data_IF_457027833458
#
_entry.id   IF_457027833458
#
_cell.length_a   1.000
_cell.length_b   1.000
_cell.length_c   1.000
_cell.angle_alpha   90.00
_cell.angle_beta   90.00
_cell.angle_gamma   90.00
#
_symmetry.space_group_name_H-M   'P 1'
#
loop_
_entity.id
_entity.type
_entity.pdbx_description
1 polymer ?
#
# COMPACT_ATOMS: atom_id res chain seq x y z
N UNK A 1 2.60 6.84 -6.93
CA UNK A 1 3.53 6.85 -5.75
C UNK A 1 2.64 7.47 -4.77
N UNK A 2 2.07 6.56 -3.65
CA UNK A 2 1.14 7.33 -2.57
C UNK A 2 2.38 7.14 -1.41
N UNK A 3 2.49 8.62 -0.63
CA UNK A 3 3.10 8.79 0.26
C UNK A 3 2.72 8.50 1.34
N UNK A 4 4.27 7.92 1.80
CA UNK A 4 4.34 7.99 3.43
C UNK A 4 3.91 9.40 3.95
N UNK A 5 3.15 10.17 4.14
CA UNK A 5 3.27 11.02 5.25
C UNK A 5 2.66 10.58 6.55
N UNK A 6 3.55 10.52 7.07
CA UNK A 6 2.64 10.43 9.04
C UNK A 6 2.48 11.24 8.97
N UNK A 7 0.74 11.81 8.93
CA UNK A 7 0.22 12.13 9.89
C UNK A 7 -0.38 11.50 11.02
N UNK A 8 1.12 11.90 12.46
CA UNK A 8 0.32 11.82 13.71
C UNK A 8 -1.30 12.62 13.88
N UNK A 9 -2.10 11.85 13.94
CA UNK A 9 -3.46 13.04 14.35
C UNK A 9 -3.16 12.44 15.54
N UNK A 10 -2.84 13.43 16.73
CA UNK A 10 -2.58 13.87 17.56
C UNK A 10 -4.12 14.32 18.30
N UNK A 11 -4.58 13.29 19.30
CA UNK A 11 -5.10 13.97 20.11
C UNK A 11 -6.11 13.01 20.52
N UNK A 12 -5.62 12.32 21.65
CA UNK A 12 -6.29 11.43 22.56
C UNK A 12 -6.96 12.01 23.51
N UNK A 13 -8.26 12.67 23.78
CA UNK A 13 -8.54 13.20 25.24
C UNK A 13 -8.83 12.03 26.03
N UNK A 14 -7.99 11.37 27.24
CA UNK A 14 -7.60 10.57 28.56
C UNK A 14 -8.87 10.72 29.14
N UNK A 15 -10.22 10.31 29.42
CA UNK A 15 -11.31 10.28 30.49
C UNK A 15 -10.45 9.37 31.48
N UNK A 16 -10.00 9.61 32.27
CA UNK A 16 -9.53 9.00 33.90
C UNK A 16 -10.94 8.21 34.15
N UNK A 17 -11.14 7.10 34.18
CA UNK A 17 -11.78 6.22 35.07
C UNK A 17 -11.38 5.43 36.44
N UNK A 18 -11.19 6.03 37.22
CA UNK A 18 -10.70 5.42 38.71
C UNK A 18 -11.80 4.05 38.78
N UNK A 19 -11.35 2.87 38.74
CA UNK A 19 -11.99 2.00 39.21
C UNK A 19 -10.87 1.09 40.47
N UNK A 20 -11.54 0.23 41.49
CA UNK A 20 -11.48 -0.57 42.86
C UNK A 20 -10.77 -1.69 42.27
N UNK A 21 -10.06 -1.85 43.63
CA UNK A 21 -8.98 -2.96 43.58
C UNK A 21 -9.62 -4.13 44.07
N UNK A 22 -10.08 -4.98 42.74
CA UNK A 22 -10.30 -6.58 42.69
C UNK A 22 -8.94 -7.18 43.43
N UNK A 23 -8.68 -7.67 44.18
CA UNK A 23 -7.53 -8.39 44.38
C UNK A 23 -7.46 -10.23 43.76
N UNK A 24 -6.56 -10.13 42.81
CA UNK A 24 -6.20 -11.83 42.02
C UNK A 24 -5.58 -12.24 42.80
N UNK A 25 -5.48 -13.71 43.05
CA UNK A 25 -4.83 -14.71 43.92
C UNK A 25 -3.96 -15.18 42.45
N UNK A 26 -2.66 -14.76 42.79
CA UNK A 26 -1.43 -15.39 42.26
C UNK A 26 -1.64 -17.36 41.69
N UNK A 27 -1.32 -17.61 40.75
CA UNK A 27 -1.14 -19.04 39.90
C UNK A 27 0.64 -18.98 39.63
N UNK A 28 1.37 -19.72 40.01
CA UNK A 28 2.63 -19.40 39.70
C UNK A 28 2.94 -20.49 38.28
N UNK A 29 3.76 -19.68 37.08
CA UNK A 29 3.89 -20.20 35.71
C UNK A 29 5.30 -21.24 36.16
N UNK A 30 5.38 -22.26 35.30
CA UNK A 30 6.31 -22.91 35.34
C UNK A 30 7.11 -22.68 34.03
N UNK A 31 8.62 -22.32 33.58
CA UNK A 31 8.71 -21.75 32.45
C UNK A 31 8.84 -22.30 31.18
N UNK A 32 8.08 -21.88 30.22
CA UNK A 32 8.24 -22.45 28.96
C UNK A 32 9.61 -22.93 28.55
N UNK A 33 9.52 -24.19 27.34
CA UNK A 33 10.72 -24.91 27.53
C UNK A 33 11.52 -24.15 26.57
N UNK A 34 12.98 -24.91 26.19
CA UNK A 34 13.89 -24.16 25.02
C UNK A 34 13.23 -23.91 24.15
N UNK A 35 13.13 -22.68 23.14
CA UNK A 35 12.72 -22.17 21.99
C UNK A 35 13.75 -23.35 21.38
N UNK A 36 12.93 -23.84 19.82
CA UNK A 36 13.81 -24.59 18.73
C UNK A 36 14.70 -23.66 18.15
N UNK A 37 16.32 -24.49 18.21
CA UNK A 37 17.05 -24.20 17.60
C UNK A 37 16.84 -23.52 16.32
N UNK A 38 17.82 -22.27 15.76
CA UNK A 38 17.39 -21.84 14.21
C UNK A 38 17.34 -22.81 13.82
N UNK A 39 16.14 -23.09 12.95
CA UNK A 39 15.77 -24.49 12.20
C UNK A 39 16.54 -23.70 10.85
N UNK A 40 17.18 -25.32 10.29
CA UNK A 40 18.17 -25.99 9.17
C UNK A 40 17.76 -24.68 8.53
N UNK A 41 18.79 -24.18 7.59
CA UNK A 41 18.93 -23.39 6.67
C UNK A 41 18.90 -24.42 5.42
N UNK A 42 17.36 -24.35 4.59
CA UNK A 42 16.91 -25.35 3.84
C UNK A 42 15.28 -25.30 3.31
N UNK A 43 14.48 -24.33 4.12
CA UNK A 43 12.62 -24.22 3.74
C UNK A 43 13.01 -22.86 2.61
N UNK A 44 12.23 -23.20 1.48
CA UNK A 44 11.99 -22.31 0.24
C UNK A 44 10.30 -22.03 0.12
N UNK A 45 10.18 -20.93 -0.43
CA UNK A 45 9.03 -20.72 -0.75
C UNK A 45 9.01 -20.53 -2.54
N UNK A 46 7.89 -21.90 -2.96
CA UNK A 46 7.36 -21.59 -4.37
C UNK A 46 6.39 -20.51 -4.57
N UNK A 47 7.41 -19.47 -5.94
CA UNK A 47 5.92 -18.39 -5.94
C UNK A 47 6.40 -17.99 -7.58
N UNK A 48 5.19 -17.96 -8.04
CA UNK A 48 5.23 -17.89 -9.49
C UNK A 48 6.48 -18.95 -10.48
N UNK A 49 6.23 -20.12 -10.30
CA UNK A 49 6.89 -20.90 -10.99
C UNK A 49 8.99 -21.08 -10.55
N UNK A 50 8.78 -20.26 -9.36
CA UNK A 50 10.40 -20.24 -8.78
C UNK A 50 10.51 -20.24 -7.48
N UNK A 51 11.89 -20.90 -7.46
CA UNK A 51 12.00 -20.77 -5.91
C UNK A 51 12.65 -20.08 -4.86
N UNK A 52 12.41 -19.71 -3.85
CA UNK A 52 13.09 -18.13 -2.95
C UNK A 52 13.95 -19.17 -1.60
N UNK A 53 14.71 -19.21 -1.27
CA UNK A 53 15.57 -19.31 0.15
C UNK A 53 14.58 -18.14 0.77
N UNK A 54 14.06 -18.98 2.13
CA UNK A 54 14.15 -18.05 3.33
C UNK A 54 14.75 -18.24 4.27
N UNK A 55 14.78 -17.01 5.00
CA UNK A 55 15.56 -16.26 6.06
C UNK A 55 15.33 -15.57 7.05
N UNK A 56 15.61 -14.96 7.86
CA UNK A 56 15.23 -13.91 8.73
C UNK A 56 14.56 -12.87 8.79
N UNK A 57 14.51 -12.76 7.15
CA UNK A 57 14.33 -11.08 6.11
C UNK A 57 12.39 -11.97 6.16
N UNK A 58 12.26 -12.95 5.44
CA UNK A 58 11.52 -14.10 5.24
C UNK A 58 9.73 -13.45 6.42
N UNK A 59 9.06 -12.68 5.93
CA UNK A 59 7.61 -12.66 6.55
C UNK A 59 6.01 -12.71 5.39
N UNK A 60 6.34 -13.52 4.64
CA UNK A 60 4.81 -13.72 3.90
C UNK A 60 3.61 -14.38 4.53
N UNK A 61 2.85 -14.02 4.59
CA UNK A 61 1.65 -14.72 5.59
C UNK A 61 1.05 -15.42 3.89
N UNK A 62 0.30 -16.83 4.49
CA UNK A 62 -0.65 -17.88 4.30
C UNK A 62 -1.78 -16.76 3.00
N UNK A 63 -2.37 -15.96 3.77
CA UNK A 63 -3.58 -15.07 2.96
C UNK A 63 -2.61 -13.70 2.09
N UNK A 64 -1.63 -13.49 2.11
CA UNK A 64 -0.96 -12.69 0.81
C UNK A 64 -0.56 -13.72 0.01
N UNK A 65 -0.20 -14.76 0.32
CA UNK A 65 0.34 -15.47 -0.71
C UNK A 65 -0.65 -15.96 -2.02
N UNK A 66 -1.87 -16.12 -1.19
CA UNK A 66 -3.01 -16.45 -1.86
C UNK A 66 -3.58 -15.24 -2.90
N UNK A 67 -3.28 -14.28 -2.93
CA UNK A 67 -3.35 -13.02 -3.47
C UNK A 67 -2.55 -12.81 -4.60
N UNK A 68 -0.74 -13.53 -4.70
CA UNK A 68 0.00 -12.85 -5.52
C UNK A 68 -1.06 -13.99 -7.02
N UNK A 69 -0.77 -13.13 -7.58
CA UNK A 69 -1.32 -13.95 -9.03
C UNK A 69 -2.39 -14.02 -9.93
N UNK A 70 -3.41 -12.73 -8.81
CA UNK A 70 -5.00 -13.06 -8.94
C UNK A 70 -5.01 -12.09 -9.83
N UNK A 71 -3.86 -10.96 -10.17
CA UNK A 71 -4.40 -9.94 -11.10
C UNK A 71 -6.07 -9.53 -11.65
N UNK A 72 -6.24 -8.72 -10.44
CA UNK A 72 -7.28 -8.47 -11.04
C UNK A 72 -7.97 -7.08 -11.79
N UNK A 73 -6.43 -6.32 -12.03
CA UNK A 73 -6.87 -5.31 -12.83
C UNK A 73 -6.79 -6.04 -14.28
N UNK A 74 -6.62 -7.06 -14.58
CA UNK A 74 -6.58 -7.94 -15.79
C UNK A 74 -7.40 -8.70 -15.87
N UNK A 75 -8.59 -8.80 -15.36
CA UNK A 75 -9.89 -9.81 -15.27
C UNK A 75 -11.17 -8.50 -15.56
N UNK A 76 -11.40 -9.29 -16.93
CA UNK A 76 -12.46 -8.56 -17.71
C UNK A 76 -13.99 -8.02 -16.52
N UNK A 77 -13.98 -7.10 -17.02
CA UNK A 77 -15.30 -6.56 -16.41
C UNK A 77 -15.25 -6.27 -14.79
N UNK A 78 -14.25 -6.49 -14.36
CA UNK A 78 -13.72 -6.20 -12.60
C UNK A 78 -13.44 -4.96 -12.52
N UNK A 79 -13.81 -3.93 -11.76
CA UNK A 79 -14.10 -2.36 -11.66
C UNK A 79 -12.75 -2.12 -11.96
N UNK A 80 -11.35 -2.84 -11.46
CA UNK A 80 -10.29 -2.43 -11.43
C UNK A 80 -9.72 -2.71 -12.99
N UNK A 81 -10.29 -3.63 -13.81
CA UNK A 81 -9.71 -3.28 -15.11
C UNK A 81 -10.73 -2.34 -15.71
N UNK A 82 -11.97 -1.76 -15.33
CA UNK A 82 -12.87 -1.20 -15.70
C UNK A 82 -12.06 0.18 -16.20
N UNK A 83 -11.61 0.26 -14.93
CA UNK A 83 -10.65 1.66 -14.71
C UNK A 83 -9.46 1.91 -15.27
N UNK A 84 -8.64 1.08 -15.03
CA UNK A 84 -7.50 0.26 -16.26
C UNK A 84 -7.63 0.92 -17.90
N UNK A 85 -8.59 0.28 -18.11
CA UNK A 85 -8.90 0.58 -19.55
C UNK A 85 -9.50 1.37 -19.71
N UNK A 86 -10.06 2.49 -18.82
CA UNK A 86 -10.50 3.64 -19.37
C UNK A 86 -9.01 4.94 -19.28
N UNK A 87 -7.84 4.47 -18.22
CA UNK A 87 -7.19 5.38 -18.34
C UNK A 87 -6.35 5.13 -19.78
N UNK A 88 -5.96 3.44 -20.29
CA UNK A 88 -5.04 3.44 -21.34
C UNK A 88 -5.92 3.55 -22.26
N UNK A 89 -7.13 3.85 -22.70
CA UNK A 89 -8.09 4.52 -23.65
C UNK A 89 -7.82 5.88 -24.00
N UNK A 90 -7.44 6.44 -22.58
CA UNK A 90 -7.40 7.66 -22.33
C UNK A 90 -6.06 8.50 -23.06
N UNK A 91 -5.26 7.55 -22.64
CA UNK A 91 -3.21 7.84 -23.22
C UNK A 91 -3.27 7.63 -24.44
N UNK A 92 -3.87 6.23 -24.93
CA UNK A 92 -3.83 5.71 -26.54
C UNK A 92 -4.28 6.93 -27.38
N UNK A 93 -6.21 7.64 -27.10
CA UNK A 93 -6.23 8.24 -27.97
C UNK A 93 -5.67 9.79 -28.13
N UNK A 94 -4.75 10.34 -26.67
CA UNK A 94 -4.33 11.62 -26.48
C UNK A 94 -2.84 11.85 -26.73
N UNK A 95 -2.29 10.50 -26.71
CA UNK A 95 -0.43 10.47 -27.45
C UNK A 95 -0.32 9.62 -27.59
N UNK A 96 -0.30 10.37 -29.36
CA UNK A 96 -0.23 9.11 -30.42
C UNK A 96 1.15 10.25 -31.41
N UNK A 97 2.09 9.18 -31.80
CA UNK A 97 3.14 9.40 -32.38
C UNK A 97 2.89 10.17 -33.71
N UNK A 98 3.31 10.32 -35.02
CA UNK A 98 3.58 10.76 -35.84
C UNK A 98 3.13 9.62 -36.83
N UNK A 99 3.02 8.75 -36.89
CA UNK A 99 2.08 7.82 -37.75
C UNK A 99 0.95 7.01 -36.83
N UNK A 100 0.51 8.40 -35.76
CA UNK A 100 -0.91 7.44 -35.22
C UNK A 100 -0.83 6.49 -34.01
N UNK A 101 0.20 5.63 -33.86
CA UNK A 101 0.50 4.81 -32.92
C UNK A 101 1.00 5.54 -31.65
N UNK A 102 0.18 5.14 -30.01
CA UNK A 102 -0.04 5.08 -29.06
C UNK A 102 1.39 6.03 -28.44
N UNK A 103 1.84 6.91 -28.05
CA UNK A 103 3.43 6.90 -27.47
C UNK A 103 3.57 5.97 -26.53
N UNK A 104 2.59 5.57 -25.26
CA UNK A 104 2.78 4.84 -23.97
C UNK A 104 2.61 3.29 -24.72
N UNK A 105 3.64 2.51 -24.16
CA UNK A 105 3.37 1.30 -24.14
C UNK A 105 3.12 1.36 -22.77
N UNK A 106 2.43 0.00 -22.20
CA UNK A 106 1.33 -0.94 -21.15
C UNK A 106 2.39 -2.14 -21.05
N UNK A 107 2.61 -2.02 -19.87
CA UNK A 107 3.15 -2.95 -19.08
C UNK A 107 2.36 -3.64 -17.54
N UNK A 108 1.38 -4.69 -18.18
CA UNK A 108 0.33 -4.71 -17.01
C UNK A 108 0.51 -6.54 -16.61
N UNK A 109 1.46 -6.97 -16.63
CA UNK A 109 1.66 -8.40 -16.81
C UNK A 109 3.21 -8.20 -15.34
N UNK A 110 3.90 -7.67 -15.45
CA UNK A 110 5.09 -7.64 -14.73
C UNK A 110 5.13 -8.57 -13.24
N UNK A 111 6.17 -9.12 -13.08
CA UNK A 111 6.30 -10.38 -11.92
C UNK A 111 6.03 -9.00 -10.28
N UNK A 112 5.40 -9.12 -9.56
CA UNK A 112 5.43 -8.66 -8.56
C UNK A 112 6.62 -8.89 -7.68
N UNK A 113 7.50 -10.25 -8.14
CA UNK A 113 8.14 -10.56 -7.10
C UNK A 113 9.94 -9.79 -7.83
N UNK A 114 9.98 -8.42 -6.42
CA UNK A 114 10.96 -7.68 -7.05
C UNK A 114 12.43 -7.88 -6.35
N UNK A 115 13.50 -7.69 -6.80
CA UNK A 115 14.38 -7.07 -5.77
C UNK A 115 14.78 -6.35 -4.57
N UNK A 116 14.99 -6.23 -3.62
CA UNK A 116 15.21 -5.16 -2.56
C UNK A 116 16.07 -3.65 -2.91
N UNK A 117 16.68 -4.17 -4.47
CA UNK A 117 17.97 -2.93 -4.90
C UNK A 117 16.47 -2.16 -5.69
N UNK A 118 15.75 -2.99 -6.87
CA UNK A 118 14.61 -2.75 -7.21
C UNK A 118 13.53 -1.83 -6.51
N UNK A 119 13.15 -2.18 -5.71
CA UNK A 119 12.32 -1.36 -4.76
C UNK A 119 12.88 -0.46 -4.03
N UNK A 120 14.01 -0.30 -4.25
CA UNK A 120 14.32 0.80 -2.72
C UNK A 120 15.68 1.40 -3.84
N UNK A 121 17.10 0.73 -3.91
CA UNK A 121 17.58 2.06 -4.15
C UNK A 121 17.85 1.95 -5.39
N UNK A 122 17.44 1.57 -6.08
CA UNK A 122 17.36 2.12 -7.74
C UNK A 122 16.23 3.46 -7.50
N UNK A 123 15.55 3.60 -7.07
CA UNK A 123 14.69 4.81 -6.90
C UNK A 123 15.52 5.95 -5.67
N UNK A 124 16.15 5.66 -5.12
CA UNK A 124 17.42 6.49 -4.56
C UNK A 124 16.64 6.52 -3.32
N UNK A 125 15.91 5.78 -2.34
CA UNK A 125 15.74 5.48 -1.17
C UNK A 125 16.59 5.37 -0.25
N UNK A 126 17.21 6.01 0.68
CA UNK A 126 18.29 5.63 2.03
C UNK A 126 18.03 4.88 2.47
N UNK A 127 19.19 3.85 2.52
CA UNK A 127 19.13 2.55 3.58
C UNK A 127 18.17 2.42 4.90
N UNK A 128 18.50 3.62 5.64
CA UNK A 128 17.83 3.93 6.77
C UNK A 128 16.15 4.16 6.60
N UNK A 129 16.10 4.54 5.47
CA UNK A 129 14.32 4.81 5.02
C UNK A 129 13.60 3.89 6.00
N UNK A 130 12.28 4.72 6.71
CA UNK A 130 11.03 4.01 7.36
C UNK A 130 10.95 3.19 6.44
N UNK A 131 10.38 3.51 5.36
CA UNK A 131 9.84 2.67 3.95
C UNK A 131 10.30 1.23 3.90
N UNK A 132 11.53 1.20 4.16
CA UNK A 132 12.59 -0.18 4.20
C UNK A 132 12.33 -1.60 5.36
N UNK A 133 11.36 -0.92 6.25
CA UNK A 133 11.32 -1.73 7.20
C UNK A 133 10.29 -2.48 7.40
N UNK A 134 11.05 -4.05 7.71
CA UNK A 134 9.90 -5.00 7.37
C UNK A 134 8.72 -5.38 7.81
N UNK A 135 8.66 -4.48 9.34
CA UNK A 135 6.93 -3.77 9.88
C UNK A 135 5.88 -3.58 8.61
N UNK A 136 6.42 -3.33 7.70
CA UNK A 136 5.44 -2.35 6.62
C UNK A 136 5.88 -2.76 4.71
N UNK A 137 6.61 -4.28 4.87
CA UNK A 137 6.59 -4.28 3.43
C UNK A 137 6.86 -6.27 3.80
N UNK A 138 6.81 -6.86 2.84
CA UNK A 138 6.12 -8.27 2.59
C UNK A 138 7.73 -8.75 1.90
N UNK A 139 8.48 -8.92 2.48
CA UNK A 139 9.89 -10.23 2.16
C UNK A 139 10.07 -11.46 1.93
N UNK A 140 10.42 -11.99 0.93
CA UNK A 140 10.69 -13.38 1.10
C UNK A 140 11.83 -13.69 1.28
N UNK A 141 12.97 -13.17 1.26
CA UNK A 141 14.56 -13.02 1.91
C UNK A 141 14.90 -11.74 1.61
N UNK A 142 16.30 -11.43 2.27
CA UNK A 142 16.58 -9.72 2.04
C UNK A 142 17.00 -9.65 1.07
N UNK A 143 17.03 -10.13 0.20
CA UNK A 143 17.26 -9.88 -1.55
C UNK A 143 16.04 -9.70 -2.10
N UNK A 144 15.05 -10.34 -1.98
CA UNK A 144 13.84 -10.34 -2.70
C UNK A 144 12.50 -10.14 -1.77
N UNK A 145 11.96 -9.39 -2.47
CA UNK A 145 10.35 -9.17 -1.85
C UNK A 145 8.83 -8.87 -3.01
N UNK A 146 7.89 -8.97 -2.11
CA UNK A 146 6.78 -8.51 -2.89
C UNK A 146 6.63 -7.15 -3.07
N UNK A 147 7.12 -6.61 -4.59
CA UNK A 147 6.94 -5.14 -4.49
C UNK A 147 6.06 -3.98 -3.91
N UNK A 148 6.44 -3.06 -3.29
CA UNK A 148 5.54 -1.94 -2.47
C UNK A 148 5.18 -0.99 -3.10
N UNK A 149 5.30 -0.85 -4.87
CA UNK A 149 5.03 -0.02 -5.97
C UNK A 149 5.66 -0.30 -6.96
N UNK A 150 4.92 -0.04 -7.90
CA UNK A 150 4.91 -0.14 -9.37
C UNK A 150 6.41 0.59 -9.71
N UNK A 151 6.72 1.50 -9.14
CA UNK A 151 8.04 2.42 -9.95
C UNK A 151 9.06 1.72 -9.39
N UNK A 152 9.27 0.27 -8.57
CA UNK A 152 10.28 -0.74 -8.74
C UNK A 152 10.58 -1.21 -10.39
N UNK A 153 10.18 -1.11 -11.33
CA UNK A 153 9.94 -1.15 -12.56
C UNK A 153 10.30 -0.07 -13.67
N UNK A 154 10.69 1.31 -12.76
CA UNK A 154 10.83 2.39 -14.06
C UNK A 154 12.23 2.27 -14.32
N UNK A 155 13.85 1.74 -13.83
CA UNK A 155 14.78 1.74 -13.95
C UNK A 155 15.03 0.68 -14.98
N UNK A 156 14.08 -0.10 -14.99
CA UNK A 156 14.49 -1.60 -15.98
C UNK A 156 13.87 -1.22 -17.30
N UNK A 157 12.69 -0.45 -17.46
CA UNK A 157 12.19 0.32 -18.32
C UNK A 157 12.99 1.19 -19.18
N UNK A 158 13.35 2.20 -18.37
CA UNK A 158 14.05 3.16 -18.87
C UNK A 158 15.11 2.41 -19.69
N UNK A 159 16.35 1.90 -18.89
CA UNK A 159 17.32 1.06 -19.31
C UNK A 159 17.11 0.12 -20.74
N UNK A 160 15.81 -0.42 -20.72
CA UNK A 160 15.49 -0.68 -21.60
C UNK A 160 15.05 0.24 -23.43
N UNK A 161 15.59 1.50 -23.13
CA UNK A 161 15.02 2.58 -23.88
C UNK A 161 13.67 2.93 -24.08
N UNK A 162 12.76 2.79 -22.51
CA UNK A 162 11.42 3.44 -23.08
C UNK A 162 11.78 4.61 -22.51
N UNK A 163 10.56 5.75 -23.49
CA UNK A 163 10.99 7.22 -22.73
C UNK A 163 9.43 7.65 -22.37
N UNK A 164 8.04 6.68 -23.08
CA UNK A 164 6.99 6.52 -22.32
C UNK A 164 6.03 5.23 -22.03
N UNK A 165 6.22 5.08 -20.89
CA UNK A 165 5.47 4.05 -21.02
C UNK A 165 4.24 3.81 -19.45
N UNK A 166 3.19 2.65 -19.21
CA UNK A 166 2.44 3.15 -18.48
C UNK A 166 2.72 1.10 -17.51
N UNK A 167 2.76 1.49 -16.61
CA UNK A 167 2.99 0.00 -15.57
C UNK A 167 1.41 -0.13 -14.71
N UNK A 168 1.43 -1.31 -14.67
CA UNK A 168 0.00 -1.63 -13.73
C UNK A 168 0.29 -2.76 -13.13
N UNK A 169 0.00 -2.92 -11.99
CA UNK A 169 -0.24 -4.04 -11.12
C UNK A 169 -0.49 -3.96 -9.65
N UNK A 170 -0.28 -5.34 -9.06
CA UNK A 170 -0.71 -5.42 -7.74
C UNK A 170 0.71 -4.86 -6.93
N UNK A 171 0.54 -4.48 -6.36
CA UNK A 171 1.18 -3.59 -4.64
C UNK A 171 1.04 -4.36 -3.54
N UNK A 172 1.92 -4.65 -2.61
CA UNK A 172 2.00 -5.26 -1.49
C UNK A 172 2.76 -4.37 0.09
N UNK A 173 1.68 -3.92 0.91
CA UNK A 173 2.14 -3.50 2.11
C UNK A 173 1.55 -3.80 3.54
N UNK A 174 2.65 -3.91 4.71
CA UNK A 174 1.77 -4.33 5.47
C UNK A 174 0.99 -2.67 5.91
N UNK A 175 -0.64 -3.28 6.13
CA UNK A 175 -0.86 -2.32 6.75
C UNK A 175 -2.26 -2.40 7.43
N UNK A 176 -2.96 -1.26 8.39
CA UNK A 176 -4.08 -1.50 9.30
C UNK A 176 -5.19 -2.44 8.41
N UNK A 177 -5.88 -2.89 9.27
CA UNK A 177 -7.34 -3.20 8.68
C UNK A 177 -8.42 -1.89 9.43
N UNK A 178 -8.76 -1.42 8.06
CA UNK A 178 -10.06 -0.32 7.86
C UNK A 178 -10.69 -0.69 6.27
N UNK A 179 -11.33 0.58 5.73
CA UNK A 179 -12.42 0.67 4.85
C UNK A 179 -11.67 0.89 3.74
N UNK A 180 -10.29 1.52 4.13
CA UNK A 180 -9.30 1.97 2.78
C UNK A 180 -7.91 1.31 2.54
N UNK A 181 -7.63 0.51 3.55
CA UNK A 181 -6.09 0.02 3.69
C UNK A 181 -6.53 -1.55 3.49
N UNK A 182 -6.13 -1.87 2.62
CA UNK A 182 -5.81 -3.70 2.23
C UNK A 182 -4.26 -4.01 1.84
N UNK A 183 -3.77 -5.43 2.35
CA UNK A 183 -2.13 -5.85 2.24
C UNK A 183 -1.92 -6.06 1.05
N UNK A 184 -2.54 -5.91 -0.05
CA UNK A 184 -2.37 -5.80 -1.39
C UNK A 184 -3.98 -4.90 -2.37
N UNK A 185 -3.29 -4.50 -3.33
CA UNK A 185 -4.14 -3.72 -3.88
C UNK A 185 -3.20 -3.08 -5.39
N UNK A 186 -4.00 -2.13 -6.16
CA UNK A 186 -3.20 -2.08 -7.29
C UNK A 186 -2.80 -0.68 -7.74
N UNK A 187 -1.97 -0.13 -8.27
CA UNK A 187 -1.46 0.92 -8.61
C UNK A 187 -1.50 0.95 -10.53
N UNK A 188 -1.32 1.86 -10.77
CA UNK A 188 -0.77 2.23 -12.40
C UNK A 188 0.06 3.09 -12.27
N UNK A 189 0.97 3.44 -12.93
CA UNK A 189 2.15 4.00 -13.17
C UNK A 189 2.21 4.76 -14.28
N UNK A 190 2.76 6.02 -14.77
CA UNK A 190 3.30 6.54 -16.00
C UNK A 190 4.71 7.20 -15.70
N UNK A 191 5.24 7.44 -16.90
CA UNK A 191 7.01 7.40 -16.87
C UNK A 191 6.41 8.54 -18.78
N UNK A 192 6.98 9.39 -18.52
CA UNK A 192 7.54 10.28 -19.56
C UNK A 192 8.70 10.95 -19.59
N UNK A 193 9.88 10.99 -20.72
CA UNK A 193 11.06 11.58 -20.43
C UNK A 193 10.45 12.32 -22.24
N UNK A 194 11.66 13.73 -22.19
CA UNK A 194 11.30 14.57 -23.01
C UNK A 194 13.15 14.87 -23.68
N UNK A 195 13.35 14.55 -24.92
CA UNK A 195 14.27 15.41 -25.41
C UNK A 195 14.43 16.83 -25.25
N UNK A 196 15.41 17.42 -25.69
CA UNK A 196 15.64 18.91 -25.60
C UNK A 196 14.67 19.15 -26.65
N UNK A 197 14.58 18.55 -28.07
CA UNK A 197 13.86 19.15 -29.15
C UNK A 197 12.06 18.70 -28.92
N UNK A 198 11.94 17.54 -28.25
CA UNK A 198 10.74 17.34 -27.60
C UNK A 198 10.09 18.48 -26.48
N UNK A 199 10.83 18.99 -25.73
CA UNK A 199 10.46 19.86 -24.70
C UNK A 199 10.18 21.35 -24.86
N UNK A 200 11.02 21.14 -25.65
CA UNK A 200 10.69 23.10 -26.32
C UNK A 200 10.20 22.97 -27.32
N UNK A 201 9.85 22.21 -27.99
CA UNK A 201 8.65 22.26 -29.40
C UNK A 201 7.71 23.10 -29.22
N UNK A 202 7.76 24.04 -30.35
CA UNK A 202 7.05 25.27 -30.39
C UNK A 202 6.83 26.10 -29.53
N UNK A 203 8.00 26.51 -28.68
CA UNK A 203 8.14 27.33 -27.54
C UNK A 203 9.35 28.73 -29.14
N UNK A 204 8.80 29.89 -28.85
CA UNK A 204 9.62 30.84 -29.55
C UNK A 204 11.13 30.82 -28.77
N UNK A 205 11.96 30.64 -30.12
CA UNK A 205 13.45 30.77 -29.44
C UNK A 205 14.08 29.14 -28.63
N UNK A 206 13.21 28.05 -28.66
CA UNK A 206 13.10 27.12 -27.70
C UNK A 206 14.26 26.46 -28.40
N UNK A 207 14.82 26.44 -29.37
CA UNK A 207 16.21 26.03 -29.75
C UNK A 207 17.15 26.15 -28.92
N UNK A 208 17.00 27.85 -28.75
CA UNK A 208 18.24 28.61 -27.74
C UNK A 208 18.06 27.84 -26.08
N UNK A 209 16.89 27.07 -25.63
CA UNK A 209 16.85 26.46 -24.21
C UNK A 209 17.86 25.12 -24.33
N UNK A 210 17.96 24.91 -22.98
CA UNK A 210 19.18 23.83 -22.78
C UNK A 210 17.95 22.97 -21.56
N UNK A 211 18.10 21.91 -21.56
CA UNK A 211 17.77 20.94 -19.82
C UNK A 211 18.37 21.25 -19.15
N UNK A 212 19.54 21.35 -18.94
CA UNK A 212 20.83 21.07 -18.13
C UNK A 212 21.42 22.42 -17.84
N UNK A 213 21.85 22.79 -16.52
CA UNK A 213 22.48 23.65 -16.06
C UNK A 213 23.28 23.30 -14.91
N UNK A 214 24.52 23.71 -14.26
CA UNK A 214 25.26 23.43 -13.13
C UNK A 214 24.91 24.30 -12.25
N UNK A 215 23.85 24.43 -11.20
CA UNK A 215 23.41 25.45 -10.12
C UNK A 215 22.93 24.87 -9.02
N UNK A 216 22.34 25.11 -7.55
CA UNK A 216 22.12 24.80 -6.81
C UNK A 216 21.00 24.39 -6.81
N UNK A 217 20.28 22.98 -5.78
CA UNK A 217 19.07 22.72 -5.76
C UNK A 217 17.77 23.92 -4.97
N UNK A 218 16.80 23.82 -5.35
CA UNK A 218 15.74 25.31 -4.61
C UNK A 218 14.59 24.08 -4.53
N UNK A 219 13.52 24.64 -3.88
CA UNK A 219 12.14 24.20 -4.05
C UNK A 219 11.70 24.00 -4.97
N UNK A 220 11.92 24.61 -6.72
CA UNK A 220 11.53 24.49 -7.62
C UNK A 220 11.84 23.43 -8.67
N UNK A 221 13.20 23.43 -8.11
CA UNK A 221 14.21 22.50 -9.68
C UNK A 221 15.47 21.64 -8.93
N UNK A 222 15.90 20.53 -9.20
CA UNK A 222 17.42 20.17 -9.59
C UNK A 222 18.46 20.97 -9.60
N UNK A 223 19.22 20.56 -8.68
CA UNK A 223 20.57 21.44 -9.20
C UNK A 223 21.07 21.22 -10.46
N UNK A 224 20.60 20.06 -11.25
CA UNK A 224 21.04 19.81 -12.52
C UNK A 224 20.17 20.39 -13.76
N UNK A 225 19.25 20.60 -13.46
CA UNK A 225 17.69 21.06 -14.21
C UNK A 225 17.82 22.69 -14.28
N UNK A 226 17.53 23.24 -15.62
CA UNK A 226 16.99 24.71 -15.66
C UNK A 226 15.42 25.02 -15.42
N UNK A 227 15.85 25.96 -14.54
CA UNK A 227 14.40 26.78 -14.27
C UNK A 227 13.11 26.13 -15.32
N UNK A 228 13.24 26.54 -16.70
CA UNK A 228 12.13 26.36 -17.80
C UNK A 228 12.35 24.55 -18.32
N UNK A 229 13.12 24.11 -18.41
CA UNK A 229 12.85 22.42 -18.37
C UNK A 229 11.86 22.10 -17.42
N UNK A 230 12.37 22.39 -15.78
CA UNK A 230 11.74 21.71 -14.82
C UNK A 230 10.04 21.99 -15.05
N UNK A 231 9.47 23.66 -15.27
CA UNK A 231 8.67 24.06 -15.42
C UNK A 231 7.70 23.92 -16.72
N UNK A 232 8.48 23.75 -17.81
CA UNK A 232 7.82 22.50 -18.75
C UNK A 232 7.52 21.18 -18.44
N UNK A 233 8.04 20.56 -17.53
CA UNK A 233 7.82 19.36 -17.22
C UNK A 233 6.66 19.26 -16.32
N UNK A 234 6.74 20.14 -15.68
CA UNK A 234 5.79 20.26 -14.22
C UNK A 234 4.39 20.97 -14.84
N UNK A 235 4.57 21.43 -16.04
CA UNK A 235 2.78 22.30 -16.87
C UNK A 235 1.94 20.71 -17.74
N UNK A 236 3.16 19.93 -18.47
CA UNK A 236 2.68 18.78 -18.95
C UNK A 236 2.25 17.66 -18.05
N UNK A 237 3.22 17.06 -17.03
CA UNK A 237 2.61 16.64 -15.85
C UNK A 237 1.26 17.17 -15.21
N UNK A 238 1.06 18.43 -14.95
CA UNK A 238 0.13 18.66 -14.24
C UNK A 238 -1.70 19.01 -14.98
N UNK A 239 -1.07 19.53 -16.41
CA UNK A 239 -1.51 19.43 -17.51
C UNK A 239 -2.42 17.57 -17.78
N UNK A 240 -1.91 16.64 -18.10
CA UNK A 240 -1.60 15.19 -18.13
C UNK A 240 -2.89 14.41 -17.37
N UNK A 241 -2.45 15.17 -15.83
CA UNK A 241 -2.73 14.05 -14.61
C UNK A 241 -4.33 15.42 -14.60
N UNK A 242 -4.52 16.29 -14.61
CA UNK A 242 -5.86 17.13 -14.58
C UNK A 242 -7.01 17.10 -15.63
N UNK A 243 -6.19 16.40 -17.04
CA UNK A 243 -7.18 15.70 -18.04
C UNK A 243 -7.62 14.28 -17.79
N UNK A 244 -6.34 13.50 -17.08
CA UNK A 244 -7.50 12.09 -16.97
C UNK A 244 -7.71 12.26 -15.91
N UNK A 245 -7.75 13.26 -14.72
CA UNK A 245 -8.81 13.27 -13.57
C UNK A 245 -10.41 13.32 -14.59
N UNK A 246 -10.63 14.46 -15.32
CA UNK A 246 -11.72 15.02 -16.04
C UNK A 246 -12.27 14.03 -16.91
N UNK A 247 -11.38 13.09 -17.76
CA UNK A 247 -12.17 12.40 -18.47
C UNK A 247 -12.53 11.00 -17.45
N UNK A 248 -12.09 10.93 -16.23
CA UNK A 248 -12.79 9.64 -15.49
C UNK A 248 -13.76 10.19 -14.81
N UNK A 249 -14.04 11.33 -13.78
CA UNK A 249 -15.40 11.87 -13.49
C UNK A 249 -16.03 12.69 -13.97
N UNK A 250 -15.55 13.18 -14.99
CA UNK A 250 -16.16 14.19 -15.95
C UNK A 250 -15.66 15.64 -15.59
N UNK A 251 -16.27 16.82 -15.91
CA UNK A 251 -16.39 17.92 -15.63
C UNK A 251 -16.25 18.46 -14.30
N UNK A 252 -16.05 19.36 -13.76
CA UNK A 252 -16.21 20.45 -12.38
C UNK A 252 -15.65 20.07 -11.23
N UNK A 253 -14.77 18.88 -11.76
CA UNK A 253 -14.02 18.33 -10.42
C UNK A 253 -13.33 19.45 -9.98
N UNK A 254 -13.00 19.54 -8.16
CA UNK A 254 -12.30 20.27 -7.98
C UNK A 254 -10.76 19.83 -7.24
N UNK A 255 -9.66 20.49 -8.08
CA UNK A 255 -8.36 19.66 -7.75
C UNK A 255 -7.65 20.34 -7.24
N UNK A 256 -6.81 20.65 -6.37
CA UNK A 256 -5.78 21.34 -5.86
C UNK A 256 -4.38 20.35 -5.48
N UNK A 257 -3.38 20.35 -5.93
CA UNK A 257 -1.64 20.73 -5.69
C UNK A 257 -1.04 20.41 -4.35
N UNK A 258 -0.93 19.69 -3.53
CA UNK A 258 -0.27 19.99 -2.74
C UNK A 258 1.47 19.51 -2.50
N UNK A 259 1.92 20.29 -2.45
CA UNK A 259 3.98 20.38 -2.58
C UNK A 259 3.95 18.85 -1.22
N UNK A 260 5.24 17.85 -1.71
CA UNK A 260 5.21 16.77 -0.96
C UNK A 260 6.93 16.24 -1.58
N UNK A 261 7.26 15.24 -0.86
CA UNK A 261 8.33 14.76 -0.84
C UNK A 261 8.58 13.81 -1.36
N UNK A 262 9.17 13.19 -2.78
CA UNK A 262 9.64 11.97 -2.45
C UNK A 262 11.28 11.72 -2.77
N UNK A 263 11.84 10.86 -2.59
CA UNK A 263 13.13 10.72 -2.78
C UNK A 263 13.83 10.25 -4.63
N UNK A 264 12.94 10.20 -5.38
CA UNK A 264 12.73 10.07 -7.02
C UNK A 264 12.70 11.00 -7.54
N UNK A 265 11.74 11.91 -7.06
CA UNK A 265 11.33 13.36 -7.75
C UNK A 265 11.56 14.51 -7.09
N UNK A 266 12.21 15.78 -7.56
CA UNK A 266 12.16 16.37 -7.07
C UNK A 266 11.50 17.92 -8.56
N UNK A 267 10.70 19.10 -8.29
CA UNK A 267 9.41 19.04 -7.38
C UNK A 267 8.76 17.84 -7.59
N UNK A 268 8.33 17.87 -6.03
CA UNK A 268 6.98 16.74 -6.06
C UNK A 268 5.72 16.92 -5.50
N UNK A 269 4.61 16.38 -6.14
CA UNK A 269 3.47 16.91 -6.09
C UNK A 269 2.36 15.88 -5.19
N UNK A 270 1.46 15.80 -4.79
CA UNK A 270 0.12 15.34 -4.51
C UNK A 270 -1.01 15.94 -5.05
N UNK A 271 -1.94 15.14 -5.71
CA UNK A 271 -3.33 15.41 -6.48
C UNK A 271 -4.01 14.70 -5.32
N UNK A 272 -5.07 15.84 -4.77
CA UNK A 272 -5.83 16.03 -4.18
C UNK A 272 -7.42 16.48 -4.69
N UNK A 273 -8.54 15.81 -4.64
CA UNK A 273 -9.70 16.02 -5.28
C UNK A 273 -10.80 16.27 -4.00
N UNK A 274 -11.75 16.94 -4.57
CA UNK A 274 -12.71 17.01 -3.45
C UNK A 274 -13.94 16.51 -3.93
N UNK A 275 -13.95 15.22 -2.98
CA UNK A 275 -15.26 14.12 -3.01
C UNK A 275 -16.02 14.81 -1.70
N UNK A 276 -17.45 14.71 -1.66
CA UNK A 276 -18.43 14.65 -0.82
C UNK A 276 -18.14 16.05 0.75
N UNK A 277 -17.41 16.74 0.11
CA UNK A 277 -16.64 18.11 0.99
C UNK A 277 -15.07 17.66 1.53
N UNK A 278 -14.88 16.72 1.34
CA UNK A 278 -13.52 16.11 2.12
C UNK A 278 -12.31 16.07 0.86
N UNK A 279 -11.28 16.08 1.11
CA UNK A 279 -9.98 16.17 0.15
C UNK A 279 -9.55 15.12 0.53
N UNK A 280 -9.35 14.43 -1.18
CA UNK A 280 -8.88 13.10 -0.83
C UNK A 280 -8.00 12.44 -1.37
N UNK A 281 -6.58 12.47 -1.22
CA UNK A 281 -5.42 12.37 -2.04
C UNK A 281 -5.74 10.93 -2.90
N UNK A 282 -5.16 11.75 -4.59
CA UNK A 282 -5.37 10.17 -5.47
C UNK A 282 -3.97 9.71 -6.06
N UNK A 283 -3.40 10.66 -6.12
CA UNK A 283 -2.00 9.91 -6.71
C UNK A 283 -0.97 11.12 -5.98
N UNK A 284 0.51 10.78 -6.18
CA UNK A 284 1.89 11.03 -6.24
C UNK A 284 2.31 11.29 -7.19
N UNK A 285 3.35 12.47 -7.75
CA UNK A 285 3.75 12.83 -8.56
C UNK A 285 5.21 13.78 -8.52
N UNK A 286 5.71 13.81 -9.96
CA UNK A 286 6.88 14.89 -9.75
C UNK A 286 7.57 14.87 -10.98
N UNK A 287 8.89 15.74 -10.81
CA UNK A 287 9.97 15.15 -12.16
C UNK A 287 10.40 14.80 -11.70
N UNK A 288 11.18 13.70 -12.24
CA UNK A 288 12.03 12.86 -12.11
C UNK A 288 13.48 13.37 -11.34
N UNK A 289 14.29 12.61 -10.23
CA UNK A 289 15.38 12.77 -10.33
C UNK A 289 15.83 12.47 -11.12
N UNK A 290 17.09 13.38 -11.61
CA UNK A 290 18.02 13.19 -12.63
C UNK A 290 19.19 12.42 -12.06
N UNK A 291 19.46 11.82 -11.19
CA UNK A 291 20.35 10.73 -11.23
C UNK A 291 20.16 9.21 -11.33
N UNK A 292 18.15 9.49 -11.24
CA UNK A 292 17.67 7.81 -11.47
C UNK A 292 17.41 8.27 -13.23
N UNK A 293 17.18 8.84 -13.65
CA UNK A 293 17.28 8.94 -15.61
C UNK A 293 18.67 8.59 -15.62
N UNK A 294 19.89 9.52 -15.29
CA UNK A 294 21.34 9.04 -15.73
C UNK A 294 22.31 7.53 -15.40
N UNK A 295 21.25 6.73 -14.41
CA UNK A 295 22.08 5.38 -14.01
C UNK A 295 21.53 4.42 -14.84
N UNK A 296 20.05 5.34 -15.27
CA UNK A 296 19.57 3.91 -16.49
C UNK A 296 19.84 4.32 -18.01
N UNK A 297 20.92 5.09 -18.12
CA UNK A 297 21.35 5.68 -19.03
C UNK A 297 20.54 6.67 -20.12
N UNK A 298 19.59 7.33 -19.68
CA UNK A 298 18.94 8.42 -20.30
C UNK A 298 19.49 9.59 -20.19
N UNK A 299 20.59 10.04 -20.40
CA UNK A 299 21.41 11.14 -19.74
C UNK A 299 21.10 12.65 -20.46
N UNK A 300 20.33 12.40 -21.60
CA UNK A 300 19.92 14.04 -22.26
C UNK A 300 18.63 13.56 -22.22
N UNK A 301 17.80 13.08 -21.59
CA UNK A 301 16.10 13.36 -21.04
C UNK A 301 16.32 13.53 -19.61
N UNK A 302 14.66 14.56 -19.77
CA UNK A 302 14.49 14.90 -18.50
C UNK A 302 12.81 14.53 -18.74
N UNK A 303 12.54 14.28 -17.58
CA UNK A 303 10.87 13.76 -17.57
C UNK A 303 10.14 13.69 -16.16
N UNK A 304 8.71 13.37 -15.84
CA UNK A 304 7.59 13.39 -14.78
C UNK A 304 7.81 11.55 -14.80
N UNK A 305 7.09 11.67 -13.76
CA UNK A 305 6.40 9.97 -13.50
C UNK A 305 5.45 10.79 -11.85
N UNK A 306 4.18 9.47 -12.31
CA UNK A 306 2.90 9.34 -11.17
C UNK A 306 2.88 7.90 -11.43
N UNK A 307 1.97 8.27 -9.82
CA UNK A 307 1.61 7.03 -9.14
C UNK A 307 0.29 7.01 -9.07
N UNK A 308 -0.68 6.29 -9.39
CA UNK A 308 -2.08 6.44 -8.70
C UNK A 308 -2.22 4.98 -8.11
N UNK A 309 -3.29 5.42 -7.07
CA UNK A 309 -3.85 3.65 -6.60
C UNK A 309 -4.87 3.73 -7.06
N UNK A 310 -5.40 2.42 -8.13
CA UNK A 310 -6.51 2.20 -8.55
C UNK A 310 -7.51 1.88 -7.72
N UNK A 311 -7.56 1.03 -6.85
CA UNK A 311 -8.76 0.79 -5.96
C UNK A 311 -9.50 2.38 -5.20
N UNK A 312 -8.43 3.24 -4.80
CA UNK A 312 -8.88 5.05 -4.17
C UNK A 312 -9.81 5.64 -5.55
N UNK A 313 -9.38 5.53 -6.97
CA UNK A 313 -10.09 6.00 -7.50
C UNK A 313 -11.23 5.56 -7.89
N UNK A 314 -10.71 4.37 -7.85
CA UNK A 314 -12.24 2.89 -8.03
C UNK A 314 -13.52 3.32 -7.24
N UNK A 315 -12.89 3.51 -5.51
CA UNK A 315 -14.33 3.30 -4.57
C UNK A 315 -14.79 4.99 -5.10
N UNK A 316 -13.93 6.10 -5.18
CA UNK A 316 -14.33 7.24 -5.73
C UNK A 316 -15.85 7.27 -6.72
N UNK A 317 -15.09 6.68 -7.92
CA UNK A 317 -15.89 7.20 -9.25
C UNK A 317 -17.33 5.59 -9.31
N UNK A 318 -16.78 4.84 -8.39
CA UNK A 318 -17.90 3.67 -8.12
C UNK A 318 -18.78 3.87 -7.12
N UNK A 319 -18.59 4.71 -5.90
CA UNK A 319 -19.44 5.02 -4.96
C UNK A 319 -19.17 3.75 -3.62
N UNK A 320 -17.95 2.93 -4.19
CA UNK A 320 -17.49 1.38 -3.26
C UNK A 320 -16.80 1.82 -2.01
N UNK A 321 -17.70 1.45 -0.83
CA UNK A 321 -17.25 2.24 0.74
C UNK A 321 -16.25 1.45 1.10
N UNK A 322 -15.71 0.15 0.67
CA UNK A 322 -14.92 -0.72 1.19
C UNK A 322 -13.69 -1.27 -0.23
N UNK A 323 -12.75 -1.13 0.42
CA UNK A 323 -11.47 -2.05 -0.27
C UNK A 323 -11.50 -3.48 -0.37
N UNK A 324 -12.03 -4.15 0.60
CA UNK A 324 -12.05 -5.67 0.70
C UNK A 324 -13.26 -6.05 -0.78
N UNK A 325 -14.34 -5.24 -1.07
CA UNK A 325 -15.08 -5.44 -1.79
C UNK A 325 -14.31 -6.33 -3.28
N UNK A 326 -13.32 -5.32 -3.69
CA UNK A 326 -12.81 -5.48 -5.29
C UNK A 326 -12.05 -7.22 -4.52
N UNK A 327 -11.64 -7.73 -3.80
CA UNK A 327 -11.32 -9.05 -3.41
C UNK A 327 -12.77 -10.21 -3.63
N UNK A 328 -13.84 -9.71 -3.34
CA UNK A 328 -14.95 -10.62 -3.34
C UNK A 328 -14.89 -11.41 -4.31
N UNK A 329 -15.45 -12.41 -4.66
CA UNK A 329 -15.76 -13.75 -5.24
C UNK A 329 -17.62 -13.31 -5.18
N UNK A 330 -18.24 -12.26 -4.68
CA UNK A 330 -19.86 -12.38 -4.60
C UNK A 330 -20.21 -12.19 -5.78
N UNK A 331 -21.07 -12.92 -6.73
CA UNK A 331 -21.57 -12.86 -7.77
C UNK A 331 -22.44 -11.53 -7.69
N UNK A 332 -22.92 -11.48 -6.55
CA UNK A 332 -24.10 -9.94 -6.35
C UNK A 332 -23.07 -8.51 -6.27
N UNK A 333 -22.13 -8.39 -6.04
CA UNK A 333 -20.68 -7.63 -6.28
C UNK A 333 -20.53 -7.49 -8.01
N UNK A 334 -19.74 -8.63 -8.17
CA UNK A 334 -19.46 -8.85 -9.50
C UNK A 334 -20.14 -8.20 -10.80
N UNK A 335 -21.59 -8.62 -10.80
CA UNK A 335 -22.60 -8.49 -11.74
C UNK A 335 -22.93 -7.43 -12.13
N UNK A 336 -22.45 -6.09 -11.37
CA UNK A 336 -22.93 -4.54 -11.32
C UNK A 336 -21.95 -3.74 -11.85
N UNK A 337 -20.69 -4.55 -12.36
CA UNK A 337 -19.96 -4.27 -13.32
C UNK A 337 -19.94 -4.42 -14.41
N UNK A 338 -20.62 -5.91 -15.39
CA UNK A 338 -20.69 -5.94 -16.15
C UNK A 338 -21.54 -5.34 -16.83
N UNK A 339 -20.94 -4.08 -17.56
CA UNK A 339 -20.91 -3.12 -18.37
C UNK A 339 -21.01 -3.65 -19.80
N UNK A 340 -21.83 -2.57 -21.03
CA UNK A 340 -21.35 -2.89 -22.04
C UNK A 340 -20.32 -2.02 -22.79
N UNK A 341 -19.88 -0.57 -22.31
CA UNK A 341 -19.31 0.25 -22.36
C UNK A 341 -18.41 0.16 -21.11
N UNK A 342 -17.07 0.19 -21.38
CA UNK A 342 -16.58 0.60 -20.16
C UNK A 342 -16.39 2.25 -19.25
N UNK A 343 -16.69 3.15 -19.84
CA UNK A 343 -16.90 4.56 -19.84
C UNK A 343 -18.79 4.41 -19.45
N UNK A 344 -19.42 3.47 -19.15
CA UNK A 344 -20.85 3.45 -18.54
C UNK A 344 -20.98 3.58 -17.14
N UNK A 345 -21.45 4.57 -16.62
CA UNK A 345 -21.72 5.12 -15.26
C UNK A 345 -22.35 4.01 -14.39
N UNK A 346 -21.64 3.23 -13.43
CA UNK A 346 -21.79 2.65 -12.48
C UNK A 346 -21.48 3.40 -11.38
N UNK A 347 -23.12 2.95 -10.15
CA UNK A 347 -22.91 3.32 -8.79
C UNK A 347 -23.35 1.69 -7.87
N UNK A 348 -22.60 1.79 -7.34
CA UNK A 348 -22.38 0.87 -6.60
C UNK A 348 -23.59 0.32 -5.73
N UNK A 349 -24.30 -0.86 -5.35
CA UNK A 349 -25.00 -0.96 -4.41
C UNK A 349 -24.76 -2.26 -3.15
N UNK A 350 -24.72 -1.56 -1.86
CA UNK A 350 -24.96 -2.45 -0.95
C UNK A 350 -25.03 -3.86 -1.04
N UNK A 351 -24.60 -4.83 -0.77
CA UNK A 351 -25.04 -6.27 -0.67
C UNK A 351 -25.81 -6.50 0.80
N UNK A 352 -25.36 -5.90 1.66
CA UNK A 352 -26.12 -6.16 3.09
C UNK A 352 -26.72 -4.79 3.59
N UNK A 353 -27.41 -4.70 4.39
CA UNK A 353 -28.20 -3.53 5.36
C UNK A 353 -27.82 -3.94 6.78
N UNK A 354 -27.38 -4.78 6.77
CA UNK A 354 -27.16 -5.26 8.40
C UNK A 354 -26.00 -4.55 8.92
N UNK A 355 -25.80 -4.20 10.43
CA UNK A 355 -24.66 -3.50 10.79
C UNK A 355 -23.67 -4.31 11.17
N UNK A 356 -22.63 -3.95 11.85
CA UNK A 356 -21.63 -4.94 12.01
C UNK A 356 -21.38 -5.24 13.59
N UNK A 357 -20.79 -6.24 14.07
CA UNK A 357 -20.73 -6.44 15.05
C UNK A 357 -19.57 -6.31 15.88
N UNK A 358 -19.72 -5.64 16.99
CA UNK A 358 -18.33 -5.41 17.93
C UNK A 358 -18.20 -6.71 18.67
N UNK A 359 -16.62 -6.82 18.95
CA UNK A 359 -16.05 -7.42 19.51
C UNK A 359 -14.68 -6.83 19.84
N UNK A 360 -14.32 -7.32 21.04
CA UNK A 360 -13.07 -6.58 21.89
C UNK A 360 -11.94 -7.78 22.27
N UNK A 361 -10.42 -7.65 22.20
CA UNK A 361 -9.81 -8.58 22.30
C UNK A 361 -8.51 -7.51 23.45
N UNK A 362 -8.31 -8.62 24.36
CA UNK A 362 -7.19 -7.70 24.72
C UNK A 362 -6.26 -8.92 25.32
N UNK A 363 -4.45 -8.86 25.30
CA UNK A 363 -3.44 -9.39 25.47
C UNK A 363 -2.26 -8.97 25.27
N UNK A 364 -1.14 -9.61 26.08
CA UNK A 364 0.43 -9.36 26.60
C UNK A 364 0.88 -9.11 24.94
N UNK A 365 1.39 -7.95 25.03
CA UNK A 365 1.99 -7.90 23.87
C UNK A 365 3.78 -8.12 24.18
N UNK A 366 4.14 -8.90 23.39
CA UNK A 366 5.87 -9.51 23.16
C UNK A 366 6.44 -8.45 24.05
N UNK A 367 8.02 -9.04 24.30
CA UNK A 367 8.58 -7.74 24.75
C UNK A 367 9.60 -7.10 23.52
N UNK A 368 9.83 -7.86 23.15
CA UNK A 368 10.96 -7.33 21.54
C UNK A 368 10.13 -8.50 20.32
N UNK A 369 10.48 -7.31 19.19
CA UNK A 369 10.28 -7.10 18.05
C UNK A 369 8.30 -7.44 17.34
N UNK A 370 7.79 -6.64 18.36
CA UNK A 370 6.80 -6.53 17.87
C UNK A 370 6.27 -5.18 17.36
N UNK A 371 5.48 -5.38 16.03
CA UNK A 371 4.60 -3.98 15.20
C UNK A 371 3.27 -4.67 15.00
N UNK A 372 2.94 -3.17 15.44
CA UNK A 372 1.21 -3.36 14.61
C UNK A 372 0.71 -4.31 13.91
N UNK A 373 1.49 -4.30 12.77
CA UNK A 373 0.96 -4.91 11.68
C UNK A 373 1.40 -6.32 11.89
N UNK A 374 2.35 -6.52 13.01
CA UNK A 374 2.03 -8.24 12.83
C UNK A 374 0.70 -9.07 14.00
N UNK A 375 -0.14 -7.41 14.46
CA UNK A 375 -1.51 -8.30 14.76
C UNK A 375 -2.73 -7.93 14.01
N UNK A 376 -2.34 -6.83 12.92
CA UNK A 376 -3.17 -7.01 11.79
C UNK A 376 -3.29 -7.91 10.51
N UNK A 377 -1.89 -8.71 10.32
CA UNK A 377 -1.64 -9.90 9.92
C UNK A 377 -1.91 -11.35 10.25
N UNK A 378 -2.10 -11.38 12.04
CA UNK A 378 -2.83 -12.34 12.54
C UNK A 378 -3.98 -12.05 12.32
N UNK A 379 -4.79 -11.13 13.00
CA UNK A 379 -5.88 -10.94 12.54
C UNK A 379 -6.67 -11.02 11.00
N UNK A 380 -6.00 -10.72 10.22
CA UNK A 380 -6.16 -11.10 8.90
C UNK A 380 -6.04 -12.73 8.24
N UNK A 381 -4.94 -13.38 8.63
CA UNK A 381 -5.13 -14.43 8.76
C UNK A 381 -6.14 -15.48 9.03
N UNK A 382 -6.91 -15.09 10.40
CA UNK A 382 -7.95 -15.79 10.70
C UNK A 382 -9.07 -15.56 10.90
N UNK A 383 -9.46 -13.93 10.77
CA UNK A 383 -10.55 -13.60 10.25
C UNK A 383 -11.16 -13.55 9.17
N UNK A 384 -10.05 -13.51 8.47
CA UNK A 384 -10.06 -12.93 6.42
C UNK A 384 -11.07 -11.88 6.90
N UNK A 385 -11.79 -11.52 5.56
CA UNK A 385 -12.32 -10.55 4.69
C UNK A 385 -13.58 -9.91 5.75
N UNK A 386 -14.11 -11.05 6.58
CA UNK A 386 -14.93 -10.70 7.64
C UNK A 386 -15.09 -9.68 8.61
N UNK A 387 -13.56 -9.33 9.31
CA UNK A 387 -12.73 -8.30 10.03
C UNK A 387 -12.91 -6.96 9.07
N UNK A 388 -14.04 -6.05 9.73
CA UNK A 388 -14.28 -5.08 8.31
C UNK A 388 -12.59 -3.70 9.39
N UNK A 389 -12.64 -4.08 10.57
CA UNK A 389 -11.83 -2.27 10.85
C UNK A 389 -11.30 -3.12 12.65
N UNK A 390 -9.76 -2.27 12.73
CA UNK A 390 -9.29 -2.81 14.02
C UNK A 390 -9.04 -1.73 14.69
N UNK A 391 -9.67 -1.45 15.70
CA UNK A 391 -8.89 0.06 16.35
C UNK A 391 -8.24 -0.45 17.50
N UNK A 392 -6.88 0.31 18.12
CA UNK A 392 -6.67 0.17 19.35
C UNK A 392 -7.15 1.28 20.43
N UNK A 393 -7.55 0.73 21.32
CA UNK A 393 -8.28 1.28 22.14
C UNK A 393 -7.74 2.03 23.41
N UNK A 394 -7.02 0.67 24.17
CA UNK A 394 -5.64 1.04 24.95
C UNK A 394 -4.59 0.55 25.21
N UNK A 395 -3.77 0.77 25.85
CA UNK A 395 -2.15 0.33 25.79
C UNK A 395 -1.85 0.85 26.84
N UNK A 396 -1.49 -0.35 27.78
CA UNK A 396 -1.46 -0.08 29.32
C UNK A 396 -0.29 -0.78 29.89
N UNK A 397 0.67 0.04 30.21
CA UNK A 397 1.95 -0.17 31.34
C UNK A 397 1.79 -0.71 32.72
N UNK A 398 1.93 -1.45 33.03
CA UNK A 398 1.96 -2.35 34.29
C UNK A 398 2.70 -1.77 35.49
N UNK A 399 2.81 -0.92 36.68
CA UNK A 399 3.83 -0.31 37.26
C UNK A 399 4.43 -1.31 37.95
N UNK A 400 4.31 -2.30 38.28
CA UNK A 400 4.63 -3.31 39.27
C UNK A 400 5.90 -4.81 38.45
N UNK A 401 5.44 -4.88 37.36
CA UNK A 401 6.22 -5.73 36.95
C UNK A 401 7.49 -5.64 36.04
N UNK A 402 7.98 -4.11 36.41
CA UNK A 402 9.06 -3.85 36.00
C UNK A 402 9.79 -3.98 37.12
N UNK A 403 9.55 -4.54 39.09
CA UNK A 403 10.28 -4.10 39.63
C UNK A 403 11.54 -5.51 40.36
N UNK A 404 11.13 -6.44 39.40
CA UNK A 404 12.56 -7.49 39.22
C UNK A 404 13.75 -7.84 38.27
N UNK A 405 13.99 -6.78 37.24
CA UNK A 405 15.02 -6.60 36.82
C UNK A 405 15.74 -5.63 36.79
N UNK A 406 16.49 -5.49 38.16
CA UNK A 406 17.47 -4.56 38.42
C UNK A 406 18.86 -4.12 36.80
N UNK A 407 18.68 -4.85 35.47
CA UNK A 407 19.95 -4.69 34.59
C UNK A 407 19.15 -4.36 33.23
N UNK A 408 19.44 -2.94 33.49
CA UNK A 408 19.00 -2.74 31.88
C UNK A 408 17.90 -1.84 31.69
N UNK A 409 16.83 -0.60 31.56
CA UNK A 409 16.45 -0.14 31.24
C UNK A 409 15.71 -0.08 30.57
N UNK A 410 14.79 -1.40 30.01
CA UNK A 410 13.76 -1.86 29.63
C UNK A 410 12.15 -1.48 29.80
N UNK A 411 11.42 -0.82 28.94
CA UNK A 411 9.75 -0.92 29.48
C UNK A 411 9.16 -2.10 29.27
N UNK A 412 8.45 -1.89 30.65
CA UNK A 412 7.10 -3.22 30.64
C UNK A 412 6.03 -3.23 29.59
N UNK A 413 5.96 -3.74 28.24
CA UNK A 413 4.40 -3.40 27.88
C UNK A 413 3.61 -3.62 28.78
N UNK A 414 2.23 -3.90 28.86
CA UNK A 414 1.49 -3.74 29.48
C UNK A 414 0.15 -4.92 28.08
N UNK A 415 -0.97 -5.02 28.83
CA UNK A 415 -2.20 -5.44 28.01
C UNK A 415 -2.66 -4.22 27.02
N UNK A 416 -3.02 -4.78 25.75
CA UNK A 416 -3.29 -3.97 24.65
C UNK A 416 -4.88 -4.23 24.28
N UNK A 417 -5.64 -3.33 24.74
CA UNK A 417 -7.25 -3.43 23.98
C UNK A 417 -7.77 -3.17 22.58
N UNK A 418 -8.09 -3.93 21.61
CA UNK A 418 -8.63 -3.64 20.24
C UNK A 418 -9.80 -3.70 20.41
N UNK A 419 -10.36 -3.10 19.38
CA UNK A 419 -11.57 -3.70 18.78
C UNK A 419 -11.73 -3.89 17.58
N UNK A 420 -12.60 -4.75 17.21
CA UNK A 420 -13.05 -5.85 15.53
C UNK A 420 -14.23 -5.84 15.09
N UNK A 421 -14.35 -4.84 14.54
CA UNK A 421 -16.17 -4.98 14.12
C UNK A 421 -16.01 -6.07 12.86
N UNK A 422 -17.19 -6.75 12.91
CA UNK A 422 -17.38 -8.18 11.76
C UNK A 422 -18.69 -8.03 11.50
N UNK A 423 -18.66 -8.66 10.27
CA UNK A 423 -19.97 -8.89 9.48
C UNK A 423 -21.17 -9.84 10.32
N UNK A 424 -22.43 -9.09 10.92
CA UNK A 424 -22.91 -9.88 11.18
C UNK A 424 -23.97 -11.27 11.02
N UNK A 425 -23.97 -12.32 11.45
CA UNK A 425 -23.75 -13.58 10.98
C UNK A 425 -22.62 -14.69 10.85
N UNK A 426 -21.38 -13.81 10.65
CA UNK A 426 -20.02 -14.76 10.83
C UNK A 426 -20.15 -15.32 12.60
N UNK A 427 -20.11 -16.82 12.65
CA UNK A 427 -19.46 -17.39 13.41
C UNK A 427 -18.46 -17.16 13.59
N UNK A 428 -17.38 -17.18 14.22
CA UNK A 428 -16.15 -17.08 14.24
C UNK A 428 -15.30 -18.52 14.39
N UNK A 429 -14.52 -18.97 13.34
CA UNK A 429 -14.40 -20.53 13.15
C UNK A 429 -13.96 -21.16 14.42
N UNK A 430 -14.69 -21.98 14.78
CA UNK A 430 -14.63 -22.50 16.37
C UNK A 430 -13.03 -23.16 15.82
N UNK A 431 -12.11 -23.02 16.72
CA UNK A 431 -10.84 -23.73 16.55
C UNK A 431 -11.36 -25.11 16.47
N UNK A 432 -11.28 -26.21 15.27
CA UNK A 432 -11.39 -27.23 15.23
C UNK A 432 -10.67 -28.37 16.49
N UNK A 433 -11.07 -28.36 17.87
CA UNK A 433 -10.25 -29.13 19.11
C UNK A 433 -10.30 -30.58 18.00
N UNK A 434 -8.96 -30.88 17.32
CA UNK A 434 -8.77 -32.43 16.70
C UNK A 434 -9.04 -33.12 18.46
N UNK A 435 -9.88 -34.07 18.18
CA UNK A 435 -10.31 -35.17 19.00
C UNK A 435 -9.09 -35.64 19.83
N UNK A 436 -9.04 -36.37 20.94
CA UNK A 436 -7.75 -36.56 21.17
C UNK A 436 -7.69 -38.15 20.71
N UNK A 437 -6.66 -38.75 20.22
CA UNK A 437 -6.14 -39.96 20.13
C UNK A 437 -5.80 -40.56 21.38
N UNK A 438 -6.14 -41.70 21.40
CA UNK A 438 -5.77 -42.52 22.84
C UNK A 438 -4.31 -42.64 23.44
N UNK A 439 -3.78 -41.71 24.22
CA UNK A 439 -3.04 -41.93 25.03
C UNK A 439 -2.07 -40.70 24.63
N UNK A 440 -2.14 -39.38 25.88
CA UNK A 440 -0.73 -38.85 25.95
C UNK A 440 -1.47 -37.30 26.57
N UNK A 441 -1.05 -37.27 27.58
CA UNK A 441 -0.95 -36.07 29.01
C UNK A 441 -1.01 -34.52 27.85
N UNK A 442 -1.81 -34.05 28.64
CA UNK A 442 -2.19 -32.28 28.11
C UNK A 442 -0.92 -31.15 27.94
N UNK A 443 -1.16 -30.49 27.13
CA UNK A 443 -0.76 -29.25 27.49
C UNK A 443 -1.69 -28.20 27.19
N UNK A 444 -2.45 -27.43 28.13
CA UNK A 444 -2.64 -25.98 28.47
C UNK A 444 -3.43 -25.47 27.28
N UNK A 445 -4.67 -24.86 27.31
CA UNK A 445 -5.11 -23.75 26.16
C UNK A 445 -4.72 -22.41 27.10
N UNK A 446 -5.02 -21.46 25.88
CA UNK A 446 -4.77 -19.77 26.62
C UNK A 446 -6.37 -19.84 26.46
N UNK A 447 -7.02 -19.40 27.96
CA UNK A 447 -8.08 -18.92 27.70
C UNK A 447 -7.98 -17.62 27.28
N UNK A 448 -8.52 -17.38 26.41
CA UNK A 448 -9.32 -16.64 25.99
C UNK A 448 -10.75 -15.39 26.44
N UNK A 449 -11.28 -15.17 27.43
CA UNK A 449 -12.44 -15.30 27.96
C UNK A 449 -12.61 -13.68 26.75
N UNK A 450 -13.98 -14.63 25.97
CA UNK A 450 -14.61 -13.88 25.09
C UNK A 450 -16.40 -13.46 26.06
N UNK A 451 -16.18 -12.32 26.24
CA UNK A 451 -17.52 -11.33 27.20
C UNK A 451 -18.21 -10.58 25.82
N UNK A 452 -19.28 -11.05 25.42
CA UNK A 452 -20.31 -10.16 24.52
C UNK A 452 -20.94 -8.69 25.64
N UNK A 453 -20.73 -7.71 25.09
CA UNK A 453 -21.83 -6.38 25.90
C UNK A 453 -23.01 -6.40 25.35
N UNK A 454 -23.91 -6.26 26.08
CA UNK A 454 -25.21 -6.62 25.68
C UNK A 454 -25.74 -5.00 25.56
N UNK A 455 -26.31 -4.31 24.35
CA UNK A 455 -26.60 -3.31 23.65
C UNK A 455 -27.53 -2.70 24.56
N UNK A 456 -27.82 -1.69 24.47
CA UNK A 456 -28.97 -0.76 24.94
C UNK A 456 -28.90 0.48 24.00
#
# INVERSE_FOLDING_TARGET
>A
MVCWALRRVGQVRARLARRDSGVCRGHEHQPLGPRPAPGAWGSTVELLGKSYPQDDYSNLTRKVLSKVGRNLHNQPLHPLWLLKERVKQHFYARYTGRAGTPLFSVYDDLSPVVTTWQNFDSLLIPADHPSRKKGDNYYLNATHMLRAHTSAHQWDLLRAGLDAFLVVGDVYRRDQIDAQHYPVFHQLEAVRLFSRHQLFAGIKDGENLQLFEQSSRSAHKQETHTLEATKLVEFDLKQTLTQLMTHIFGDGLDIRWVDCYFPFTHPSFEMEINFHGEWLEVLGCGVMEQQLVNSAGAQDRIGWAFGLGLERVAMILYDIPDIRLFWSEDERFLKQFRVQDINQKVTFQPLSKYPAVINDISFWLPRENYTENDFYDLVRTIGGDLVEKVDLIDKFEHPNRCRGSRRLGRKCSGPVLWELPTLPGSRAPSPEIAGPGPGGTNPLSPVGHWCPRPTH
#
